data_IF_183789945775
#
_entry.id   IF_183789945775
#
_cell.length_a   1.000
_cell.length_b   1.000
_cell.length_c   1.000
_cell.angle_alpha   90.00
_cell.angle_beta   90.00
_cell.angle_gamma   90.00
#
_symmetry.space_group_name_H-M   'P 1'
#
loop_
_entity.id
_entity.type
_entity.pdbx_description
1 polymer ?
#
# COMPACT_ATOMS: atom_id res chain seq x y z
N UNK A 1 6.22 2.69 11.17
CA UNK A 1 5.98 2.39 9.97
C UNK A 1 4.30 2.18 10.08
N UNK A 2 3.21 2.32 9.26
CA UNK A 2 2.17 2.12 9.74
C UNK A 2 1.98 -0.02 9.43
N UNK A 3 1.08 -0.11 10.08
CA UNK A 3 0.81 -1.48 9.89
C UNK A 3 -0.85 -1.50 8.89
N UNK A 4 -0.97 -1.70 7.83
CA UNK A 4 -2.07 -1.34 6.92
C UNK A 4 -2.38 -3.12 6.76
N UNK A 5 -3.71 -3.18 6.69
CA UNK A 5 -4.53 -4.48 6.75
C UNK A 5 -5.58 -4.54 5.58
N UNK A 6 -5.47 -4.87 4.22
CA UNK A 6 -6.13 -4.79 3.23
C UNK A 6 -7.25 -6.12 2.81
N UNK A 7 -8.57 -6.31 2.95
CA UNK A 7 -9.33 -6.94 2.43
C UNK A 7 -9.27 -7.16 1.37
N UNK A 8 -9.57 -8.29 0.42
CA UNK A 8 -9.58 -8.92 -0.89
C UNK A 8 -10.74 -9.62 -1.13
N UNK A 9 -11.63 -9.77 -2.13
CA UNK A 9 -12.14 -10.97 -2.44
C UNK A 9 -11.37 -11.88 -2.87
N UNK A 10 -11.36 -12.95 -3.06
CA UNK A 10 -11.16 -14.23 -3.46
C UNK A 10 -11.23 -14.40 -4.88
N UNK A 11 -10.16 -14.67 -5.33
CA UNK A 11 -9.78 -14.54 -7.14
C UNK A 11 -10.30 -13.69 -8.42
N UNK A 12 -10.08 -12.24 -6.95
CA UNK A 12 -10.23 -11.38 -7.92
C UNK A 12 -9.32 -10.62 -8.49
N UNK A 13 -8.17 -10.70 -7.77
CA UNK A 13 -6.76 -10.20 -8.28
C UNK A 13 -5.65 -11.33 -8.13
N UNK A 14 -4.89 -11.48 -9.63
CA UNK A 14 -3.86 -12.21 -9.33
C UNK A 14 -2.40 -11.96 -8.65
N UNK A 15 -1.29 -12.72 -8.72
CA UNK A 15 -0.36 -12.60 -7.67
C UNK A 15 0.65 -11.33 -8.38
N UNK A 16 0.40 -10.80 -9.26
CA UNK A 16 1.22 -9.37 -9.91
C UNK A 16 0.09 -8.37 -9.38
N UNK A 17 -1.02 -8.08 -9.66
CA UNK A 17 -1.81 -7.12 -9.00
C UNK A 17 -1.36 -7.09 -7.99
N UNK A 18 -1.67 -8.39 -6.37
CA UNK A 18 -1.44 -8.04 -5.86
C UNK A 18 0.04 -7.94 -5.03
N UNK A 19 1.48 -7.75 -5.88
CA UNK A 19 2.35 -6.99 -5.44
C UNK A 19 2.51 -5.73 -6.05
N UNK A 20 1.92 -5.24 -6.89
CA UNK A 20 1.25 -3.77 -7.54
C UNK A 20 0.78 -2.84 -6.43
N UNK A 21 -0.57 -3.72 -5.93
CA UNK A 21 -1.17 -3.31 -4.80
C UNK A 21 -0.05 -2.68 -3.47
N UNK A 22 0.74 -3.58 -2.70
CA UNK A 22 1.04 -3.87 -2.16
C UNK A 22 2.43 -2.65 -2.26
N UNK A 23 2.93 -2.51 -3.14
CA UNK A 23 4.07 -1.36 -4.04
C UNK A 23 3.63 -0.35 -3.67
N UNK A 24 2.14 0.06 -4.20
CA UNK A 24 1.56 1.22 -4.84
C UNK A 24 0.89 1.98 -2.59
N UNK A 25 0.61 1.01 -2.15
CA UNK A 25 0.15 1.34 -0.69
C UNK A 25 1.27 2.08 -0.29
N UNK A 26 2.40 1.12 -0.05
CA UNK A 26 3.70 1.10 0.40
C UNK A 26 4.22 2.69 -0.11
N UNK A 27 4.36 2.96 -1.26
CA UNK A 27 5.05 4.59 -1.76
C UNK A 27 3.83 5.36 -0.98
N UNK A 28 2.41 5.67 -1.66
CA UNK A 28 1.38 6.39 -0.56
C UNK A 28 1.72 6.31 0.75
N UNK A 29 1.87 5.30 1.41
CA UNK A 29 2.05 5.89 3.14
C UNK A 29 3.78 6.49 3.34
N UNK A 30 4.84 6.31 2.12
CA UNK A 30 5.93 7.11 2.69
C UNK A 30 5.98 8.48 2.28
N UNK A 31 5.26 8.59 0.70
CA UNK A 31 4.35 10.05 0.44
C UNK A 31 3.67 10.98 1.66
N UNK A 32 2.87 10.29 2.40
CA UNK A 32 1.93 11.12 3.37
C UNK A 32 2.64 11.41 4.23
N UNK A 33 3.41 10.40 5.41
CA UNK A 33 4.36 10.20 6.23
C UNK A 33 5.41 11.25 5.77
N UNK A 34 6.11 11.18 4.65
CA UNK A 34 7.23 11.88 4.16
C UNK A 34 7.13 13.16 4.54
N UNK A 35 5.46 13.82 4.01
CA UNK A 35 5.32 15.41 3.97
C UNK A 35 4.95 15.59 5.72
N UNK A 36 4.40 14.76 6.57
CA UNK A 36 4.49 15.30 7.72
C UNK A 36 6.05 15.20 8.49
N UNK A 37 7.12 15.02 8.07
CA UNK A 37 8.49 14.95 8.74
C UNK A 37 8.83 16.08 7.67
N UNK A 38 8.57 17.09 6.68
CA UNK A 38 8.84 18.09 6.20
C UNK A 38 8.78 19.65 6.91
N UNK A 39 7.20 19.71 7.66
CA UNK A 39 6.90 20.57 8.22
C UNK A 39 7.61 20.61 9.69
#
# INVERSE_FOLDING_TARGET
>A
MPLVNVKLIEGVFDDAQKREMVEKLTDTMVAIEGENMRG
#
